data_IF_057749670032
#
_entry.id   IF_057749670032
#
_cell.length_a   1.000
_cell.length_b   1.000
_cell.length_c   1.000
_cell.angle_alpha   90.00
_cell.angle_beta   90.00
_cell.angle_gamma   90.00
#
_symmetry.space_group_name_H-M   'P 1'
#
loop_
_entity.id
_entity.type
_entity.pdbx_description
1 polymer ?
#
# COMPACT_ATOMS: atom_id res chain seq x y z
N UNK A 1 17.26 -32.69 -23.02
CA UNK A 1 17.89 -32.50 -21.68
C UNK A 1 16.85 -32.60 -20.44
N UNK A 2 16.70 -33.03 -19.09
CA UNK A 2 15.60 -33.70 -18.62
C UNK A 2 15.05 -32.44 -18.01
N UNK A 3 13.98 -32.29 -18.70
CA UNK A 3 13.18 -30.69 -18.22
C UNK A 3 12.69 -30.76 -16.66
N UNK A 4 13.10 -31.59 -15.67
CA UNK A 4 13.04 -31.44 -14.41
C UNK A 4 14.20 -30.75 -13.80
N UNK A 5 15.33 -30.72 -14.50
CA UNK A 5 16.58 -30.29 -14.08
C UNK A 5 16.58 -29.34 -14.14
N UNK A 6 16.04 -28.11 -15.38
CA UNK A 6 15.50 -27.05 -16.16
C UNK A 6 14.64 -25.56 -14.48
N UNK A 7 13.93 -26.61 -14.69
CA UNK A 7 12.72 -26.03 -13.69
C UNK A 7 13.90 -25.64 -12.01
N UNK A 8 14.28 -26.66 -11.40
CA UNK A 8 14.89 -26.44 -10.26
C UNK A 8 16.30 -25.36 -10.05
N UNK A 9 16.89 -25.41 -11.37
CA UNK A 9 17.95 -24.93 -11.85
C UNK A 9 16.85 -23.15 -11.71
N UNK A 10 16.20 -22.96 -12.50
CA UNK A 10 15.96 -21.52 -13.01
C UNK A 10 14.85 -20.85 -11.14
N UNK A 11 14.21 -22.26 -11.05
CA UNK A 11 13.39 -21.62 -9.22
C UNK A 11 14.59 -20.87 -8.42
N UNK A 12 15.81 -22.04 -7.98
CA UNK A 12 16.40 -21.64 -6.97
C UNK A 12 17.40 -20.11 -7.63
N UNK A 13 17.93 -20.07 -8.85
CA UNK A 13 18.70 -19.11 -9.63
C UNK A 13 17.58 -17.46 -8.99
N UNK A 14 16.10 -17.76 -9.57
CA UNK A 14 15.65 -16.91 -9.14
C UNK A 14 14.84 -16.25 -7.64
N UNK A 15 14.63 -17.42 -6.71
CA UNK A 15 14.66 -17.37 -5.29
C UNK A 15 15.68 -16.48 -4.93
N UNK A 16 16.94 -17.12 -5.07
CA UNK A 16 18.41 -16.86 -4.24
C UNK A 16 18.68 -15.31 -5.18
N UNK A 17 18.24 -14.90 -5.93
CA UNK A 17 18.14 -13.36 -6.37
C UNK A 17 17.38 -12.44 -5.70
N UNK A 18 16.03 -13.10 -5.50
CA UNK A 18 15.43 -12.06 -4.73
C UNK A 18 15.42 -12.13 -3.50
N UNK A 19 15.79 -12.75 -2.89
CA UNK A 19 16.89 -12.66 -1.35
C UNK A 19 17.64 -11.95 -1.25
N UNK A 20 18.58 -11.90 -2.39
CA UNK A 20 19.77 -11.27 -2.26
C UNK A 20 19.02 -9.53 -2.58
N UNK A 21 18.17 -9.52 -3.66
CA UNK A 21 17.59 -8.18 -3.88
C UNK A 21 17.19 -7.29 -2.48
N UNK A 22 16.59 -8.30 -2.26
CA UNK A 22 15.54 -7.89 -0.35
C UNK A 22 16.69 -7.60 0.97
N UNK A 23 17.75 -8.38 0.78
CA UNK A 23 19.04 -7.97 1.84
C UNK A 23 19.29 -6.43 1.61
N UNK A 24 19.18 -6.19 0.13
CA UNK A 24 19.85 -4.42 0.17
C UNK A 24 19.27 -3.63 0.34
N UNK A 25 18.52 -3.43 1.36
CA UNK A 25 17.26 -2.88 2.16
C UNK A 25 16.77 -1.42 1.29
N UNK A 26 17.29 -0.82 -0.23
CA UNK A 26 17.38 0.33 -0.59
C UNK A 26 16.18 0.79 -1.66
N UNK A 27 15.52 -0.71 -1.58
CA UNK A 27 14.31 -0.45 -2.57
C UNK A 27 12.81 -0.94 -1.74
N UNK A 28 12.37 -0.13 -1.65
CA UNK A 28 10.85 0.12 -1.15
C UNK A 28 10.18 -0.39 -2.17
N UNK A 29 10.06 -1.59 -2.48
CA UNK A 29 9.23 -2.29 -3.34
C UNK A 29 7.92 -3.07 -2.79
N UNK A 30 6.50 -2.75 -2.97
CA UNK A 30 5.40 -3.32 -2.57
C UNK A 30 4.82 -4.73 -3.37
N UNK A 31 6.13 -5.65 -2.84
CA UNK A 31 5.98 -7.01 -3.48
C UNK A 31 4.69 -8.05 -2.80
N UNK A 32 3.69 -7.75 -2.17
CA UNK A 32 2.34 -7.45 -1.98
C UNK A 32 1.75 -7.52 -3.23
N UNK A 33 1.85 -6.93 -4.26
CA UNK A 33 1.08 -6.87 -5.50
C UNK A 33 1.52 -8.07 -6.25
N UNK A 34 2.31 -9.15 -5.79
CA UNK A 34 3.16 -9.77 -6.83
C UNK A 34 2.54 -10.83 -6.23
N UNK A 35 1.92 -11.21 -4.92
CA UNK A 35 1.10 -12.55 -4.96
C UNK A 35 0.03 -13.09 -5.43
N UNK A 36 -0.60 -11.70 -6.79
CA UNK A 36 -2.17 -12.23 -7.49
C UNK A 36 -1.72 -12.74 -8.26
N UNK A 37 -0.58 -13.07 -8.91
CA UNK A 37 0.53 -13.78 -9.64
C UNK A 37 -0.06 -15.18 -9.68
N UNK A 38 0.02 -16.21 -8.88
CA UNK A 38 -0.08 -17.51 -8.34
C UNK A 38 -0.92 -18.16 -9.00
N UNK A 39 -2.14 -17.68 -9.76
CA UNK A 39 -2.97 -18.58 -10.78
C UNK A 39 -2.58 -18.79 -12.08
N UNK A 40 -1.48 -17.46 -12.40
CA UNK A 40 -0.66 -17.65 -13.26
C UNK A 40 0.55 -18.80 -13.86
N UNK A 41 1.14 -19.55 -12.26
CA UNK A 41 1.76 -20.20 -12.32
C UNK A 41 1.04 -21.79 -12.85
N UNK A 42 -0.32 -21.84 -12.21
CA UNK A 42 -1.09 -23.11 -12.26
C UNK A 42 -1.22 -23.29 -14.04
N UNK A 43 -1.58 -21.99 -14.69
CA UNK A 43 -2.01 -21.92 -16.04
C UNK A 43 -0.33 -22.54 -16.66
N UNK A 44 0.77 -21.99 -16.61
CA UNK A 44 1.27 -22.27 -17.05
C UNK A 44 2.63 -23.80 -16.61
N UNK A 45 1.81 -24.10 -15.41
CA UNK A 45 2.47 -25.49 -15.25
C UNK A 45 1.19 -26.56 -16.09
N UNK A 46 0.09 -26.16 -16.48
CA UNK A 46 -0.95 -26.70 -17.53
C UNK A 46 -0.65 -27.25 -19.06
N UNK A 47 -0.02 -25.66 -19.00
CA UNK A 47 0.38 -25.29 -20.47
C UNK A 47 2.03 -26.37 -20.64
N UNK A 48 2.92 -26.52 -19.55
CA UNK A 48 3.82 -27.31 -19.93
C UNK A 48 3.89 -28.52 -19.91
N UNK A 49 2.94 -29.53 -19.53
CA UNK A 49 2.44 -30.50 -19.34
C UNK A 49 1.72 -30.88 -20.53
N UNK A 50 0.83 -30.03 -21.27
CA UNK A 50 0.05 -30.43 -22.61
C UNK A 50 0.94 -30.12 -23.78
N UNK A 51 2.07 -29.84 -23.27
CA UNK A 51 3.09 -29.78 -24.71
C UNK A 51 4.12 -30.53 -24.91
N UNK A 52 4.09 -31.45 -25.79
CA UNK A 52 5.00 -32.78 -26.43
C UNK A 52 6.38 -32.43 -26.81
N UNK A 53 6.56 -30.89 -27.30
CA UNK A 53 8.02 -30.75 -27.61
C UNK A 53 8.95 -30.40 -26.46
N UNK A 54 10.17 -31.15 -26.43
CA UNK A 54 11.24 -31.13 -25.47
C UNK A 54 11.61 -29.61 -24.97
N UNK A 55 11.79 -28.72 -25.94
CA UNK A 55 12.29 -27.01 -26.10
C UNK A 55 11.21 -26.39 -25.14
N UNK A 56 9.71 -26.43 -25.48
CA UNK A 56 8.94 -25.38 -25.43
C UNK A 56 8.25 -26.25 -24.06
N UNK A 57 8.73 -27.66 -23.72
CA UNK A 57 8.50 -27.75 -22.70
C UNK A 57 9.55 -27.38 -21.44
N UNK A 58 10.90 -27.13 -21.97
CA UNK A 58 11.55 -26.88 -20.44
C UNK A 58 11.28 -25.43 -20.93
N UNK A 59 11.21 -24.59 -21.78
CA UNK A 59 10.34 -22.53 -21.82
C UNK A 59 9.64 -22.71 -20.54
N UNK A 60 8.47 -23.31 -21.02
CA UNK A 60 7.36 -23.20 -20.24
C UNK A 60 7.41 -23.69 -18.63
N UNK A 61 8.32 -24.56 -18.62
CA UNK A 61 8.70 -25.30 -17.29
C UNK A 61 9.83 -24.20 -16.32
N UNK A 62 10.80 -23.37 -17.42
CA UNK A 62 12.04 -22.33 -16.52
C UNK A 62 10.56 -21.02 -16.22
N UNK A 63 9.90 -20.85 -16.54
CA UNK A 63 8.78 -19.38 -16.41
C UNK A 63 8.29 -19.55 -15.63
N UNK A 64 7.42 -21.53 -15.54
CA UNK A 64 6.54 -21.83 -14.01
C UNK A 64 7.73 -21.68 -12.98
N UNK A 65 8.66 -22.09 -13.00
CA UNK A 65 9.65 -21.85 -11.87
C UNK A 65 9.67 -20.33 -11.60
N UNK A 66 10.13 -19.42 -12.76
CA UNK A 66 10.66 -18.24 -12.30
C UNK A 66 8.70 -17.46 -11.33
N UNK A 67 7.50 -17.75 -11.80
CA UNK A 67 6.53 -17.55 -11.58
C UNK A 67 6.73 -17.74 -10.18
N UNK A 68 6.49 -19.33 -9.55
CA UNK A 68 6.75 -19.78 -8.65
C UNK A 68 7.40 -18.91 -7.61
N UNK A 69 9.00 -18.81 -8.32
CA UNK A 69 9.34 -18.50 -6.69
C UNK A 69 9.21 -16.59 -6.80
N UNK A 70 8.97 -15.66 -7.81
CA UNK A 70 8.30 -14.68 -7.17
C UNK A 70 7.26 -14.72 -7.05
N UNK A 71 6.08 -15.92 -6.65
CA UNK A 71 5.43 -15.79 -5.39
C UNK A 71 5.19 -16.42 -4.42
N UNK A 72 6.39 -17.03 -4.29
CA UNK A 72 6.64 -17.56 -2.59
C UNK A 72 7.21 -16.64 -2.09
N UNK A 73 8.10 -15.84 -2.61
CA UNK A 73 8.54 -14.55 -2.02
C UNK A 73 7.64 -13.39 -1.73
N UNK A 74 6.81 -12.90 -2.58
CA UNK A 74 5.93 -11.84 -2.26
C UNK A 74 4.65 -12.71 -0.90
N UNK A 75 4.58 -14.23 -1.26
CA UNK A 75 3.53 -14.86 0.04
C UNK A 75 4.48 -14.35 1.48
N UNK A 76 5.82 -14.54 1.50
CA UNK A 76 6.56 -14.63 2.65
C UNK A 76 6.66 -13.01 3.11
N UNK A 77 6.78 -12.00 2.43
CA UNK A 77 6.91 -10.41 2.37
C UNK A 77 5.39 -10.06 2.86
N UNK A 78 4.52 -10.50 2.56
CA UNK A 78 3.09 -10.22 2.84
C UNK A 78 2.73 -10.62 4.15
N UNK A 79 3.19 -12.19 4.39
CA UNK A 79 3.33 -12.35 5.76
C UNK A 79 3.76 -11.84 7.24
N UNK A 80 5.27 -11.63 6.34
CA UNK A 80 6.38 -10.51 7.49
C UNK A 80 5.23 -9.37 7.65
N UNK A 81 4.76 -8.65 6.92
CA UNK A 81 3.82 -7.41 7.22
C UNK A 81 2.67 -7.91 8.28
N UNK A 82 2.18 -9.01 7.77
CA UNK A 82 0.83 -9.79 9.25
C UNK A 82 1.46 -10.12 10.18
N UNK A 83 2.59 -10.44 10.72
CA UNK A 83 2.85 -11.23 11.67
C UNK A 83 4.09 -10.01 11.99
N UNK A 84 4.82 -8.41 11.61
CA UNK A 84 5.63 -7.91 12.39
C UNK A 84 4.70 -6.48 12.67
N UNK A 85 3.61 -6.93 13.06
CA UNK A 85 2.51 -5.51 13.24
C UNK A 85 2.91 -5.41 14.76
N UNK A 86 3.80 -4.58 15.36
CA UNK A 86 3.87 -4.21 16.82
C UNK A 86 2.88 -2.79 15.84
N UNK A 87 1.61 -3.06 16.63
CA UNK A 87 0.77 -1.42 16.66
C UNK A 87 1.21 -0.93 17.33
N UNK A 88 2.22 0.11 17.25
CA UNK A 88 2.60 1.29 17.91
C UNK A 88 1.50 2.41 17.77
N UNK A 89 0.31 2.29 18.58
CA UNK A 89 -1.10 3.20 18.82
C UNK A 89 -0.78 3.82 19.48
N UNK A 90 0.32 4.95 19.09
CA UNK A 90 0.64 6.25 20.20
C UNK A 90 1.06 7.39 19.90
N UNK A 91 0.45 7.84 18.30
CA UNK A 91 0.81 9.44 17.69
C UNK A 91 0.09 9.92 16.71
N UNK A 92 -1.27 9.33 17.41
CA UNK A 92 -2.25 10.38 16.79
C UNK A 92 -3.25 11.28 17.45
N UNK A 93 -3.58 11.95 17.21
CA UNK A 93 -4.52 13.27 17.72
C UNK A 93 -5.90 12.61 17.52
N UNK A 94 -6.97 12.60 18.36
CA UNK A 94 -8.21 11.58 18.49
C UNK A 94 -9.06 12.03 17.77
N UNK A 95 -8.98 12.95 16.42
CA UNK A 95 -9.83 13.28 15.96
C UNK A 95 -9.59 12.62 14.18
N UNK A 96 -8.90 12.30 14.36
CA UNK A 96 -8.94 11.04 12.99
C UNK A 96 -9.81 9.64 12.99
N UNK A 97 -10.57 9.35 12.08
CA UNK A 97 -11.91 7.76 12.32
C UNK A 97 -10.75 7.42 10.84
N UNK A 98 -10.13 6.10 11.23
CA UNK A 98 -9.39 5.14 9.90
C UNK A 98 -10.43 4.03 9.77
N UNK A 99 -11.02 4.29 8.42
CA UNK A 99 -11.97 2.95 8.19
C UNK A 99 -11.20 1.93 7.23
N UNK A 100 -10.62 0.48 7.94
CA UNK A 100 -9.86 -0.34 7.24
C UNK A 100 -10.27 -1.03 5.90
N UNK A 101 -11.74 -0.88 5.87
CA UNK A 101 -12.35 -1.54 4.10
C UNK A 101 -12.50 -0.56 3.54
N UNK A 102 -11.70 0.59 3.38
CA UNK A 102 -12.37 1.91 2.67
C UNK A 102 -10.61 2.80 2.69
N UNK A 103 -10.37 2.94 1.51
CA UNK A 103 -9.37 4.33 1.07
C UNK A 103 -9.45 5.78 1.93
N UNK A 104 -10.39 5.78 2.64
CA UNK A 104 -10.81 7.02 2.97
C UNK A 104 -10.38 7.10 4.38
N UNK A 105 -9.91 8.72 4.37
CA UNK A 105 -9.78 9.06 5.77
C UNK A 105 -10.33 9.91 6.23
N UNK A 106 -11.40 10.49 7.30
CA UNK A 106 -11.90 11.21 7.86
C UNK A 106 -11.34 12.01 8.71
N UNK A 107 -11.77 13.84 8.32
CA UNK A 107 -10.98 14.39 9.39
C UNK A 107 -12.17 15.91 9.77
N UNK A 108 -12.08 15.60 11.10
CA UNK A 108 -13.77 16.54 11.19
C UNK A 108 -13.45 17.30 13.20
N UNK A 109 -13.68 18.46 12.92
CA UNK A 109 -13.96 19.33 13.86
C UNK A 109 -14.97 19.41 14.47
N UNK A 110 -15.98 19.39 15.92
CA UNK A 110 -17.12 19.41 15.89
C UNK A 110 -17.25 21.37 16.28
N UNK A 111 -18.45 21.89 15.89
CA UNK A 111 -18.80 23.45 16.06
C UNK A 111 -18.62 23.79 17.52
N UNK A 112 -17.97 24.72 17.56
CA UNK A 112 -18.26 25.47 19.25
C UNK A 112 -19.15 26.73 18.75
N UNK A 113 -19.90 26.83 18.93
CA UNK A 113 -20.84 28.32 18.82
C UNK A 113 -20.02 29.59 19.81
N UNK A 114 -19.41 29.35 20.23
CA UNK A 114 -17.97 30.69 21.14
C UNK A 114 -17.41 31.35 20.12
N UNK A 115 -17.28 30.45 18.32
CA UNK A 115 -16.89 31.43 17.19
C UNK A 115 -17.59 31.43 16.26
N UNK A 116 -17.05 33.18 16.64
CA UNK A 116 -17.71 33.75 15.44
C UNK A 116 -17.17 34.03 13.61
N UNK A 117 -16.28 33.30 13.84
CA UNK A 117 -15.58 33.32 12.16
C UNK A 117 -14.38 31.86 12.38
N UNK A 118 -14.01 31.48 11.34
CA UNK A 118 -13.18 30.65 11.13
C UNK A 118 -12.39 30.90 10.34
N UNK A 119 -11.13 30.57 9.87
CA UNK A 119 -9.85 30.60 9.09
C UNK A 119 -9.71 29.29 8.76
N UNK A 120 -9.50 28.72 7.39
CA UNK A 120 -9.08 27.69 6.88
C UNK A 120 -7.50 27.59 5.83
N UNK A 121 -6.96 27.29 6.94
CA UNK A 121 -4.68 27.17 6.03
C UNK A 121 -5.35 26.00 5.18
N UNK A 122 -5.27 25.84 4.09
CA UNK A 122 -5.16 24.66 3.34
C UNK A 122 -4.25 24.49 2.48
N UNK A 123 -3.20 23.69 3.09
CA UNK A 123 -1.92 23.15 1.97
C UNK A 123 -2.28 22.01 1.51
N UNK A 124 -2.54 21.11 1.42
CA UNK A 124 -2.95 20.04 0.54
C UNK A 124 -1.81 19.13 -0.92
N UNK A 125 -1.15 19.98 -1.05
CA UNK A 125 -0.14 19.32 -2.57
C UNK A 125 -0.39 19.23 -3.40
N UNK A 126 -0.31 18.17 -4.17
CA UNK A 126 -1.17 18.07 -5.60
C UNK A 126 -2.08 17.10 -5.30
N UNK A 127 -3.33 17.74 -5.76
CA UNK A 127 -4.63 16.82 -5.79
C UNK A 127 -5.59 17.83 -6.31
N UNK A 128 -7.05 16.98 -5.97
CA UNK A 128 -8.06 17.46 -6.72
C UNK A 128 -9.40 17.74 -5.69
N UNK A 129 -9.76 18.89 -5.51
CA UNK A 129 -10.44 19.04 -4.10
C UNK A 129 -11.85 19.75 -4.97
N UNK A 130 -12.88 19.23 -3.67
CA UNK A 130 -14.42 19.34 -4.12
C UNK A 130 -14.41 19.95 -3.40
N UNK A 131 -15.50 21.13 -2.56
CA UNK A 131 -16.39 21.73 -2.30
C UNK A 131 -17.60 21.21 -2.16
N UNK A 132 -18.66 20.97 -1.52
CA UNK A 132 -19.67 20.34 -1.64
C UNK A 132 -20.89 21.04 -0.95
N UNK A 133 -20.85 20.68 0.43
CA UNK A 133 -22.33 21.03 0.73
C UNK A 133 -21.77 21.04 2.48
N UNK A 134 -22.34 22.56 2.95
CA UNK A 134 -21.99 22.99 4.80
C UNK A 134 -22.56 21.50 5.51
N UNK A 135 -21.69 21.69 6.49
CA UNK A 135 -21.29 20.61 7.32
C UNK A 135 -21.87 21.31 8.78
N UNK A 136 -22.37 20.63 9.78
CA UNK A 136 -22.83 21.13 11.22
C UNK A 136 -21.51 21.17 11.96
N UNK A 137 -20.44 20.43 11.59
CA UNK A 137 -19.40 20.74 12.03
C UNK A 137 -18.63 22.00 11.96
N UNK A 138 -17.64 22.31 12.42
CA UNK A 138 -16.68 23.41 12.29
C UNK A 138 -16.05 23.09 11.15
N UNK A 139 -15.13 22.03 10.97
CA UNK A 139 -14.75 20.89 9.99
C UNK A 139 -14.94 19.88 9.55
N UNK A 140 -15.38 19.77 8.35
CA UNK A 140 -15.62 18.17 7.74
C UNK A 140 -14.55 18.19 6.33
N UNK A 141 -13.93 16.80 6.37
CA UNK A 141 -13.54 16.44 4.68
C UNK A 141 -12.84 15.04 5.45
N UNK A 142 -13.79 14.90 3.79
CA UNK A 142 -13.51 13.37 3.39
C UNK A 142 -12.41 12.97 2.26
N UNK A 143 -10.92 12.65 2.81
CA UNK A 143 -9.76 12.16 1.53
C UNK A 143 -10.27 10.99 1.18
N UNK A 144 -10.17 10.64 -0.46
CA UNK A 144 -9.75 9.79 -0.55
C UNK A 144 -8.31 9.72 -1.46
N UNK A 145 -7.71 8.73 -1.05
CA UNK A 145 -6.15 7.76 -0.63
C UNK A 145 -5.50 7.64 -0.13
N UNK A 146 -3.96 7.62 0.09
CA UNK A 146 -3.12 6.53 1.19
C UNK A 146 -3.81 7.12 2.42
N UNK A 147 -3.81 6.07 3.46
CA UNK A 147 -4.06 5.77 4.50
C UNK A 147 -3.44 7.31 5.73
N UNK A 148 -2.57 7.82 5.53
CA UNK A 148 -1.73 8.83 6.35
C UNK A 148 -1.17 9.97 5.42
N UNK A 149 -2.35 10.36 4.00
CA UNK A 149 -1.65 11.56 3.28
C UNK A 149 -1.88 13.05 3.87
N UNK A 150 -3.21 13.30 4.91
CA UNK A 150 -3.44 14.46 5.62
C UNK A 150 -3.40 14.20 6.79
N UNK A 151 -2.92 15.69 7.76
CA UNK A 151 -3.13 16.17 9.26
C UNK A 151 -3.79 17.55 9.24
N UNK A 152 -4.55 17.50 10.20
CA UNK A 152 -4.84 18.73 10.76
C UNK A 152 -4.50 19.15 12.01
N UNK A 153 -4.59 20.33 12.26
CA UNK A 153 -4.66 21.28 13.71
C UNK A 153 -5.83 22.27 13.70
N UNK A 154 -6.65 22.10 15.09
CA UNK A 154 -7.63 23.64 15.04
C UNK A 154 -6.69 24.12 16.54
N UNK A 155 -6.78 25.28 16.22
CA UNK A 155 -6.17 26.51 17.20
C UNK A 155 -7.49 27.24 17.54
N UNK A 156 -7.63 27.76 18.48
CA UNK A 156 -9.00 28.67 19.46
C UNK A 156 -7.62 30.03 19.44
N UNK A 157 -8.06 30.98 18.90
CA UNK A 157 -7.76 32.14 19.03
C UNK A 157 -8.75 33.33 19.53
N UNK A 158 -9.35 33.21 20.79
CA UNK A 158 -10.44 34.75 21.41
C UNK A 158 -11.86 34.48 20.83
N UNK A 159 -12.05 34.95 19.37
CA UNK A 159 -13.25 34.62 18.99
C UNK A 159 -13.48 34.08 17.65
N UNK A 160 -12.56 33.48 16.78
CA UNK A 160 -12.29 33.02 15.83
C UNK A 160 -11.29 31.37 15.64
N UNK A 161 -11.87 30.43 15.21
CA UNK A 161 -10.66 29.21 15.05
C UNK A 161 -9.92 29.48 13.57
N UNK A 162 -8.84 28.74 13.88
CA UNK A 162 -7.83 28.43 12.90
C UNK A 162 -7.79 27.29 12.69
N UNK A 163 -8.23 26.79 11.84
CA UNK A 163 -7.96 25.28 10.85
C UNK A 163 -7.07 25.04 10.13
N UNK A 164 -5.70 24.65 10.58
CA UNK A 164 -4.51 24.19 9.35
C UNK A 164 -4.51 23.07 9.34
N UNK A 165 -4.76 22.38 7.80
CA UNK A 165 -5.06 21.27 7.44
C UNK A 165 -3.86 21.26 6.26
N UNK A 166 -2.67 19.94 6.38
CA UNK A 166 -1.80 20.08 5.39
C UNK A 166 -1.58 18.57 5.09
N UNK A 167 -0.81 18.10 4.06
CA UNK A 167 0.02 17.04 3.25
C UNK A 167 0.76 16.14 4.54
N UNK A 168 0.95 15.13 4.93
CA UNK A 168 1.99 14.59 5.62
C UNK A 168 3.10 14.89 4.61
N UNK A 169 4.05 15.14 4.34
CA UNK A 169 5.32 14.97 3.87
C UNK A 169 5.99 13.20 3.73
N UNK A 170 5.27 12.50 2.90
CA UNK A 170 6.01 11.39 3.17
C UNK A 170 7.44 11.55 2.65
N UNK A 171 8.37 11.38 4.14
CA UNK A 171 9.72 11.54 3.69
C UNK A 171 9.81 9.87 3.08
N UNK A 172 9.59 9.56 1.45
CA UNK A 172 10.11 8.84 0.92
C UNK A 172 11.25 8.61 0.43
N UNK A 173 12.10 8.11 1.63
CA UNK A 173 13.07 7.36 1.63
C UNK A 173 13.28 6.30 1.61
#
# INVERSE_FOLDING_TARGET
MKTKSIFWGAFFITLGLLFLLNNFSTLNYEFYNLWKFWPAFIVLLGLALLVKGSVFKGFFGGLAAIVLALTLFAGFNSAKYFFTEEHNWNDFNDNVVLDSRHTFATFSEDYNPAFKQAKLYFNSGAGAFKIVQSTNKLFFVNSDGMKYGYSFITNDEDNFAVINFWGKDNHVR
#
